data_IF_137959947442
#
_entry.id   IF_137959947442
#
_cell.length_a   1.000
_cell.length_b   1.000
_cell.length_c   1.000
_cell.angle_alpha   90.00
_cell.angle_beta   90.00
_cell.angle_gamma   90.00
#
_symmetry.space_group_name_H-M   'P 1'
#
loop_
_entity.id
_entity.type
_entity.pdbx_description
1 polymer ?
#
# COMPACT_ATOMS: atom_id res chain seq x y z
N UNK A 1 -1.54 -44.25 6.11
CA UNK A 1 -2.30 -42.81 7.23
C UNK A 1 -1.98 -41.62 7.19
N UNK A 2 -2.76 -40.59 7.17
CA UNK A 2 -2.54 -39.74 6.30
C UNK A 2 -3.64 -38.26 7.08
N UNK A 3 -2.68 -37.25 7.39
CA UNK A 3 -2.92 -36.03 8.05
C UNK A 3 -3.18 -34.79 6.69
N UNK A 4 -4.43 -34.79 6.40
CA UNK A 4 -4.46 -33.48 5.84
C UNK A 4 -4.75 -32.26 6.19
N UNK A 5 -4.16 -30.86 5.51
CA UNK A 5 -3.90 -29.78 5.94
C UNK A 5 -4.35 -28.75 5.33
N UNK A 6 -5.84 -28.18 5.92
CA UNK A 6 -6.51 -27.39 4.92
C UNK A 6 -6.67 -25.97 5.75
N UNK A 7 -6.66 -24.80 4.65
CA UNK A 7 -6.70 -23.62 5.31
C UNK A 7 -8.28 -23.32 5.86
N UNK A 8 -8.09 -22.57 7.15
CA UNK A 8 -8.77 -22.03 7.52
C UNK A 8 -9.21 -20.60 7.68
N UNK A 9 -9.91 -20.05 8.44
CA UNK A 9 -10.37 -18.67 8.36
C UNK A 9 -8.84 -17.52 8.07
N UNK A 10 -8.63 -16.50 7.49
CA UNK A 10 -7.92 -15.62 7.89
C UNK A 10 -8.66 -14.86 8.70
N UNK A 11 -7.94 -13.81 9.97
CA UNK A 11 -8.84 -13.61 10.83
C UNK A 11 -7.92 -11.76 11.09
N UNK A 12 -8.52 -11.40 10.45
CA UNK A 12 -7.67 -9.31 10.64
C UNK A 12 -8.21 -9.14 12.62
N UNK A 13 -7.25 -9.22 13.11
CA UNK A 13 -7.47 -9.14 14.92
C UNK A 13 -8.07 -7.23 14.84
N UNK A 14 -8.97 -7.44 15.38
CA UNK A 14 -9.87 -6.43 15.06
C UNK A 14 -9.93 -5.61 17.06
N UNK A 15 -8.54 -4.26 16.93
CA UNK A 15 -8.62 -3.51 17.98
C UNK A 15 -9.33 -2.73 18.16
N UNK A 16 -10.69 -2.76 18.72
CA UNK A 16 -11.67 -1.89 19.45
C UNK A 16 -10.73 -0.92 19.86
N UNK A 17 -10.52 0.34 19.12
CA UNK A 17 -10.55 1.33 19.69
C UNK A 17 -11.96 2.18 19.85
N UNK A 18 -12.37 2.61 21.21
CA UNK A 18 -13.13 3.28 21.23
C UNK A 18 -12.58 4.52 21.22
N UNK A 19 -13.85 5.37 20.14
CA UNK A 19 -13.53 6.92 19.71
C UNK A 19 -14.30 8.02 21.09
N UNK A 20 -13.05 8.40 20.87
CA UNK A 20 -13.95 9.51 21.77
C UNK A 20 -13.81 10.79 20.85
N UNK A 21 -15.02 11.60 20.89
CA UNK A 21 -15.38 11.97 19.84
C UNK A 21 -15.11 13.60 20.48
N UNK A 22 -14.35 14.00 20.20
CA UNK A 22 -13.97 15.64 21.05
C UNK A 22 -14.74 16.88 19.65
N UNK A 23 -15.69 17.96 20.10
CA UNK A 23 -15.78 18.41 19.00
C UNK A 23 -14.58 19.85 18.60
N UNK A 24 -14.61 20.23 17.14
CA UNK A 24 -13.80 20.58 16.90
C UNK A 24 -14.81 21.97 15.84
N UNK A 25 -14.51 23.14 17.04
CA UNK A 25 -14.90 24.23 16.75
C UNK A 25 -14.16 24.88 15.46
N UNK A 26 -14.78 25.03 14.69
CA UNK A 26 -14.28 25.38 13.25
C UNK A 26 -14.89 27.18 13.25
N UNK A 27 -13.23 28.19 13.61
CA UNK A 27 -13.29 29.39 13.26
C UNK A 27 -12.69 29.35 11.83
N UNK A 28 -13.27 30.17 10.87
CA UNK A 28 -13.04 30.57 10.04
C UNK A 28 -12.07 31.92 10.14
N UNK A 29 -10.61 31.76 9.66
CA UNK A 29 -9.63 32.58 9.68
C UNK A 29 -9.17 32.45 8.32
N UNK A 30 -9.90 33.77 7.77
CA UNK A 30 -9.23 33.95 6.52
C UNK A 30 -7.87 34.52 6.21
N UNK A 31 -6.65 33.73 6.35
CA UNK A 31 -5.73 34.67 5.87
C UNK A 31 -5.32 34.50 4.09
N UNK A 32 -5.46 35.52 3.85
CA UNK A 32 -5.14 36.10 3.02
C UNK A 32 -3.56 36.17 2.98
N UNK A 33 -3.12 35.16 2.08
CA UNK A 33 -1.60 35.28 1.75
C UNK A 33 -1.04 35.91 0.71
N UNK A 34 0.16 37.47 0.89
CA UNK A 34 0.38 37.69 0.50
C UNK A 34 1.01 37.51 -1.06
N UNK A 35 0.09 37.47 -2.38
CA UNK A 35 0.60 37.65 -4.15
C UNK A 35 1.62 37.91 -3.92
N UNK A 36 2.92 37.38 -3.95
CA UNK A 36 3.83 37.55 -4.73
C UNK A 36 3.56 37.68 -6.15
N UNK A 37 3.85 38.79 -6.90
CA UNK A 37 3.46 38.88 -8.14
C UNK A 37 5.09 38.54 -9.16
N UNK A 38 4.57 37.54 -9.70
CA UNK A 38 5.53 37.23 -10.61
C UNK A 38 5.94 38.55 -11.68
N UNK A 39 6.99 39.02 -12.37
CA UNK A 39 7.23 39.75 -13.29
C UNK A 39 7.68 39.07 -14.57
N UNK A 40 6.22 38.80 -15.21
CA UNK A 40 6.80 37.99 -16.48
C UNK A 40 7.14 39.15 -18.02
N UNK A 41 8.13 38.92 -19.07
CA UNK A 41 8.68 40.03 -19.56
C UNK A 41 7.66 40.81 -20.25
N UNK A 42 8.23 41.91 -20.92
CA UNK A 42 7.30 43.04 -21.38
C UNK A 42 5.82 43.12 -22.14
N UNK A 43 5.65 41.85 -22.73
CA UNK A 43 4.26 41.75 -23.17
C UNK A 43 3.76 40.60 -22.42
N UNK A 44 2.49 41.09 -21.80
CA UNK A 44 1.40 40.01 -21.02
C UNK A 44 1.52 40.41 -19.50
N UNK A 45 2.09 41.84 -18.56
CA UNK A 45 2.17 42.23 -17.52
C UNK A 45 1.07 42.14 -16.44
N UNK A 46 0.28 41.65 -17.36
CA UNK A 46 -1.41 41.58 -16.35
C UNK A 46 -2.43 40.29 -16.60
N UNK A 47 -1.10 39.00 -17.16
CA UNK A 47 -1.74 37.99 -17.21
C UNK A 47 -1.54 37.23 -15.97
N UNK A 48 -2.47 36.72 -14.97
CA UNK A 48 -2.67 35.80 -14.02
C UNK A 48 -2.46 34.54 -14.45
N UNK A 49 -2.19 33.58 -13.73
CA UNK A 49 -2.62 32.12 -13.85
C UNK A 49 -2.83 31.72 -12.53
N UNK A 50 -3.47 30.53 -12.06
CA UNK A 50 -3.21 30.01 -11.06
C UNK A 50 -3.61 28.62 -11.27
N UNK A 51 -3.51 27.56 -10.46
CA UNK A 51 -3.90 26.43 -10.56
C UNK A 51 -3.83 25.38 -9.07
N UNK A 52 -5.35 24.62 -8.96
CA UNK A 52 -5.32 23.73 -7.63
C UNK A 52 -5.33 22.75 -8.59
N UNK A 53 -5.18 21.38 -7.49
CA UNK A 53 -4.95 20.36 -7.60
C UNK A 53 -6.39 19.62 -6.65
N UNK A 54 -7.06 19.09 -7.24
CA UNK A 54 -8.50 18.27 -6.93
C UNK A 54 -8.24 17.02 -6.57
N UNK A 55 -7.87 16.28 -5.70
CA UNK A 55 -7.69 15.25 -5.04
C UNK A 55 -9.07 14.07 -4.67
N UNK A 56 -9.02 13.01 -4.16
CA UNK A 56 -10.07 12.06 -3.55
C UNK A 56 -9.72 12.35 -1.64
N UNK A 57 -9.01 13.03 -1.44
CA UNK A 57 -8.84 13.74 0.23
C UNK A 57 -8.30 14.87 -0.05
N UNK A 58 -7.97 15.43 1.45
CA UNK A 58 -7.38 16.66 2.43
C UNK A 58 -6.47 16.06 3.44
N UNK A 59 -5.21 16.71 3.40
CA UNK A 59 -4.01 16.39 4.52
C UNK A 59 -3.88 17.72 4.60
N UNK A 60 -3.53 17.90 6.55
CA UNK A 60 -3.43 19.49 6.88
C UNK A 60 -3.40 20.56 5.45
N UNK A 61 -4.97 20.98 5.90
CA UNK A 61 -5.18 22.09 4.64
C UNK A 61 -4.90 21.85 3.27
N UNK A 62 -4.07 21.17 2.77
CA UNK A 62 -3.58 20.61 0.81
C UNK A 62 -4.55 19.76 0.52
N UNK A 63 -4.86 20.00 -0.50
CA UNK A 63 -5.16 18.66 -1.39
C UNK A 63 -4.19 17.31 -1.42
N UNK A 64 -5.22 16.24 -1.65
CA UNK A 64 -4.50 14.61 -1.48
C UNK A 64 -5.00 14.05 -2.56
N UNK A 65 -3.55 12.91 -2.70
CA UNK A 65 -3.91 12.21 -3.03
C UNK A 65 -3.66 10.95 -2.53
N UNK A 66 -4.35 9.98 -2.05
CA UNK A 66 -5.08 9.00 -0.87
C UNK A 66 -5.37 7.50 -1.54
N UNK A 67 -4.15 6.96 -1.01
CA UNK A 67 -4.13 5.26 -0.99
C UNK A 67 -4.78 4.60 -0.02
N UNK A 68 -5.40 3.88 0.09
CA UNK A 68 -6.34 3.22 0.90
C UNK A 68 -6.93 4.36 2.19
N UNK A 69 -6.84 3.85 3.38
CA UNK A 69 -7.38 4.76 4.70
C UNK A 69 -6.67 3.59 5.38
N UNK A 70 -6.98 4.55 6.68
CA UNK A 70 -7.04 3.81 7.91
C UNK A 70 -7.68 2.60 8.88
N UNK A 71 -8.56 2.64 8.18
CA UNK A 71 -9.64 1.36 8.40
C UNK A 71 -9.52 0.45 7.22
N UNK A 72 -9.29 0.41 5.74
CA UNK A 72 -8.94 -0.05 4.59
C UNK A 72 -7.45 -0.02 4.17
N UNK A 73 -6.36 -0.01 4.71
CA UNK A 73 -5.29 0.33 3.57
C UNK A 73 -4.99 -0.58 2.79
N UNK A 74 -4.10 -0.30 1.95
CA UNK A 74 -3.65 -1.03 0.60
C UNK A 74 -2.50 -2.62 0.86
N UNK A 75 -3.20 -3.58 0.06
CA UNK A 75 -2.57 -4.77 -0.26
C UNK A 75 -1.13 -4.67 -0.97
N UNK A 76 -0.03 -4.62 -0.27
CA UNK A 76 1.13 -4.52 -0.94
C UNK A 76 1.47 -5.97 -1.36
N UNK A 77 0.89 -6.92 -0.79
CA UNK A 77 1.47 -8.74 -1.53
C UNK A 77 0.93 -8.85 -2.37
N UNK A 78 -0.21 -8.52 -3.65
CA UNK A 78 -0.39 -8.31 -4.91
C UNK A 78 0.41 -7.22 -5.47
N UNK A 79 1.32 -8.06 -6.12
CA UNK A 79 2.01 -7.71 -6.64
C UNK A 79 1.92 -7.08 -8.31
N UNK A 80 0.82 -7.69 -8.62
CA UNK A 80 0.15 -8.00 -9.86
C UNK A 80 -0.47 -6.92 -11.04
N UNK A 81 -1.11 -5.90 -10.02
CA UNK A 81 -1.72 -4.85 -10.20
C UNK A 81 -1.62 -3.24 -9.50
N UNK A 82 -0.51 -2.79 -9.95
CA UNK A 82 -0.27 -0.98 -9.16
C UNK A 82 -1.50 -0.56 -9.02
N UNK A 83 -1.74 0.01 -7.62
CA UNK A 83 -2.70 0.81 -7.27
C UNK A 83 -2.45 1.86 -8.11
N UNK A 84 -3.88 2.80 -8.42
CA UNK A 84 -3.17 4.15 -9.18
C UNK A 84 -4.55 4.99 -8.52
N UNK A 85 -4.28 6.40 -8.43
CA UNK A 85 -5.45 7.30 -8.29
C UNK A 85 -4.95 8.47 -9.02
N UNK A 86 -6.44 8.76 -9.82
CA UNK A 86 -6.71 9.92 -10.86
C UNK A 86 -6.71 11.46 -9.88
N UNK A 87 -6.32 12.20 -10.26
CA UNK A 87 -6.85 13.58 -9.56
C UNK A 87 -6.76 14.81 -11.32
N UNK A 88 -6.86 15.77 -10.56
CA UNK A 88 -7.31 16.70 -11.71
C UNK A 88 -6.64 18.20 -11.21
N UNK A 89 -5.93 18.31 -11.84
CA UNK A 89 -5.26 20.09 -11.73
C UNK A 89 -6.70 20.99 -12.47
N UNK A 90 -6.71 21.99 -11.92
CA UNK A 90 -7.71 22.71 -12.73
C UNK A 90 -7.00 24.13 -12.47
N UNK A 91 -6.99 25.06 -13.66
CA UNK A 91 -6.26 25.93 -13.79
C UNK A 91 -6.92 27.26 -14.18
N UNK A 92 -7.16 28.58 -13.97
CA UNK A 92 -7.52 29.70 -14.75
C UNK A 92 -6.46 30.56 -14.53
N UNK A 93 -6.72 31.98 -16.21
CA UNK A 93 -6.02 32.63 -16.44
C UNK A 93 -6.69 33.50 -16.29
N UNK A 94 -6.39 34.80 -15.95
CA UNK A 94 -6.99 35.92 -16.16
C UNK A 94 -6.32 37.70 -16.81
N UNK A 95 -6.73 37.54 -18.34
CA UNK A 95 -5.92 38.51 -18.58
C UNK A 95 -6.53 39.90 -18.25
N UNK A 96 -5.73 40.80 -17.68
CA UNK A 96 -6.19 42.29 -16.75
C UNK A 96 -5.83 43.02 -17.77
N UNK A 97 -5.44 42.93 -19.22
CA UNK A 97 -4.94 43.90 -20.12
C UNK A 97 -5.93 44.36 -21.69
N UNK A 98 -5.78 45.48 -21.57
CA UNK A 98 -6.83 45.99 -22.46
C UNK A 98 -6.90 45.33 -24.32
N UNK A 99 -5.86 44.45 -24.39
CA UNK A 99 -5.83 43.81 -25.73
C UNK A 99 -5.75 42.26 -25.24
N UNK A 100 -6.31 41.33 -26.39
CA UNK A 100 -5.94 40.22 -26.91
C UNK A 100 -4.94 39.32 -26.27
N UNK A 101 -4.45 38.59 -25.58
CA UNK A 101 -2.90 37.66 -25.15
C UNK A 101 -3.72 36.23 -26.05
N UNK A 102 -2.23 35.60 -25.83
CA UNK A 102 -2.21 34.27 -26.37
C UNK A 102 -0.95 33.96 -25.47
N UNK A 103 -1.19 32.81 -24.62
CA UNK A 103 -0.76 32.31 -23.15
C UNK A 103 -0.37 30.83 -23.64
N UNK A 104 0.81 30.73 -23.06
CA UNK A 104 1.43 29.15 -22.97
C UNK A 104 1.75 28.82 -21.51
N UNK A 105 1.49 27.54 -20.70
CA UNK A 105 1.76 27.45 -19.83
C UNK A 105 2.21 25.88 -19.62
N UNK A 106 2.96 25.72 -18.35
CA UNK A 106 4.26 25.01 -18.26
C UNK A 106 3.13 24.46 -16.49
N UNK A 107 3.14 23.43 -16.31
CA UNK A 107 2.63 22.55 -14.77
C UNK A 107 4.38 22.07 -14.68
N UNK A 108 5.17 22.13 -13.63
CA UNK A 108 6.16 22.14 -13.01
C UNK A 108 6.23 21.08 -11.77
N UNK A 109 6.60 19.64 -11.59
CA UNK A 109 6.38 19.02 -10.42
C UNK A 109 8.02 17.85 -9.89
N UNK A 110 8.57 18.61 -9.08
CA UNK A 110 9.68 18.16 -8.81
C UNK A 110 9.32 16.77 -7.77
N UNK A 111 10.88 16.31 -7.30
CA UNK A 111 10.91 14.71 -7.09
C UNK A 111 9.84 14.82 -5.74
N UNK A 112 9.44 16.09 -4.71
CA UNK A 112 8.84 16.48 -3.65
C UNK A 112 9.85 16.81 -2.51
N UNK A 113 9.27 17.57 -1.34
CA UNK A 113 10.01 17.91 -0.06
C UNK A 113 11.03 16.71 0.23
N UNK A 114 12.47 17.10 0.34
CA UNK A 114 13.32 16.39 0.72
C UNK A 114 13.77 15.49 -0.81
N UNK A 115 13.59 15.67 -1.59
CA UNK A 115 13.93 14.50 -3.01
C UNK A 115 13.99 15.26 -3.88
N UNK A 116 14.48 16.51 -4.12
CA UNK A 116 14.76 17.35 -5.08
C UNK A 116 15.22 16.50 -6.27
N UNK A 117 14.77 16.40 -7.66
CA UNK A 117 15.36 15.75 -8.47
C UNK A 117 15.28 14.60 -8.66
N UNK A 118 14.14 13.54 -7.96
CA UNK A 118 14.13 12.58 -7.77
C UNK A 118 12.48 12.19 -8.45
N UNK A 119 12.86 11.74 -9.30
CA UNK A 119 11.10 12.11 -10.28
C UNK A 119 10.96 10.75 -10.64
N UNK A 120 11.35 9.42 -10.75
CA UNK A 120 10.94 8.18 -11.07
C UNK A 120 12.06 7.16 -10.55
N UNK A 121 11.34 6.32 -9.60
CA UNK A 121 10.19 6.56 -9.12
C UNK A 121 10.69 7.17 -7.75
N UNK A 122 9.61 8.24 -7.11
CA UNK A 122 9.22 9.09 -6.45
C UNK A 122 9.53 8.39 -4.80
N UNK A 123 9.60 9.00 -3.92
CA UNK A 123 9.77 8.40 -2.37
C UNK A 123 8.49 8.96 -1.39
N UNK A 124 7.43 8.55 -0.77
CA UNK A 124 6.97 8.82 0.37
C UNK A 124 7.60 7.96 1.33
N UNK A 125 7.85 8.72 2.17
CA UNK A 125 8.63 8.74 3.79
C UNK A 125 7.32 7.97 4.91
N UNK A 126 7.76 7.58 5.96
CA UNK A 126 6.79 7.07 6.59
C UNK A 126 6.78 7.81 7.84
N UNK A 127 5.62 8.84 8.55
CA UNK A 127 5.10 9.52 9.09
C UNK A 127 6.05 9.58 10.43
N UNK A 128 6.60 8.29 10.92
CA UNK A 128 7.42 8.13 12.32
C UNK A 128 9.06 7.57 11.80
N UNK A 129 8.81 7.05 10.68
CA UNK A 129 10.55 6.88 9.92
C UNK A 129 10.53 6.77 8.58
N UNK A 130 11.70 8.03 8.73
CA UNK A 130 12.28 8.93 7.47
C UNK A 130 12.83 7.74 6.36
N UNK A 131 13.87 6.78 7.32
CA UNK A 131 14.62 5.34 6.44
C UNK A 131 13.48 4.41 5.86
N UNK A 132 12.21 4.61 6.45
CA UNK A 132 11.59 3.43 5.82
C UNK A 132 10.36 4.31 4.46
N UNK A 133 10.15 3.92 3.22
CA UNK A 133 9.77 4.60 1.90
C UNK A 133 8.74 3.50 1.58
N UNK A 134 8.01 4.46 0.81
CA UNK A 134 7.03 3.52 -0.49
C UNK A 134 7.42 4.62 -1.58
N UNK A 135 7.57 4.01 -2.44
CA UNK A 135 7.79 4.35 -4.05
C UNK A 135 6.20 4.17 -5.03
N UNK A 136 6.59 5.63 -5.48
CA UNK A 136 5.22 5.66 -6.35
C UNK A 136 5.69 6.77 -7.56
N UNK A 137 5.02 6.85 -8.62
CA UNK A 137 4.99 7.51 -9.84
C UNK A 137 4.01 8.46 -9.71
N UNK A 138 4.21 10.14 -10.52
CA UNK A 138 3.17 10.68 -10.99
C UNK A 138 3.07 10.54 -12.47
N UNK A 139 2.35 10.86 -13.18
CA UNK A 139 1.77 10.15 -14.54
C UNK A 139 1.46 11.68 -15.12
N UNK A 140 1.49 11.76 -16.10
CA UNK A 140 1.32 12.75 -17.22
C UNK A 140 -0.17 11.87 -17.92
N UNK A 141 -1.13 12.96 -18.27
CA UNK A 141 -1.86 12.56 -19.16
C UNK A 141 -1.54 10.79 -20.58
N UNK A 142 -0.12 11.06 -20.72
CA UNK A 142 0.61 10.62 -22.10
C UNK A 142 1.59 9.16 -21.32
N UNK A 143 0.95 8.69 -19.93
CA UNK A 143 1.39 7.90 -18.55
C UNK A 143 3.21 7.69 -18.83
N UNK A 144 3.84 8.96 -19.21
CA UNK A 144 5.22 9.19 -18.90
C UNK A 144 4.84 9.80 -17.33
N UNK A 145 6.61 9.82 -16.91
CA UNK A 145 7.03 10.67 -15.33
C UNK A 145 6.87 11.89 -15.59
N UNK A 146 5.99 12.94 -14.81
CA UNK A 146 6.17 14.35 -14.55
C UNK A 146 7.40 14.89 -14.03
N UNK A 147 7.52 15.85 -14.55
CA UNK A 147 9.05 16.16 -14.43
C UNK A 147 8.54 17.87 -14.26
N UNK A 148 10.27 18.45 -14.74
CA UNK A 148 10.24 20.31 -14.62
C UNK A 148 11.12 20.59 -16.02
N UNK A 149 11.02 21.15 -16.60
CA UNK A 149 11.54 22.08 -17.74
C UNK A 149 13.15 22.44 -17.35
N UNK A 150 12.81 22.66 -15.61
CA UNK A 150 14.29 22.97 -15.82
C UNK A 150 15.86 22.51 -15.32
N UNK A 151 15.73 20.87 -15.15
CA UNK A 151 16.85 20.15 -15.26
C UNK A 151 16.91 19.12 -16.43
N UNK A 152 17.97 19.08 -16.93
CA UNK A 152 18.66 18.57 -18.02
C UNK A 152 18.23 16.72 -18.26
N UNK A 153 18.47 16.31 -17.23
CA UNK A 153 17.42 15.09 -16.53
C UNK A 153 16.42 14.38 -15.95
N UNK A 154 15.25 15.79 -16.18
CA UNK A 154 14.27 15.57 -15.47
C UNK A 154 13.14 15.22 -16.80
N UNK A 155 12.10 14.38 -16.64
CA UNK A 155 11.36 14.36 -17.13
C UNK A 155 10.20 15.72 -17.53
N UNK A 156 9.90 15.77 -18.61
CA UNK A 156 9.30 17.12 -19.20
C UNK A 156 8.49 17.29 -18.24
N UNK A 157 7.79 18.56 -18.19
CA UNK A 157 6.99 19.46 -17.33
C UNK A 157 5.56 18.91 -18.52
N UNK A 158 4.25 19.32 -18.21
CA UNK A 158 3.03 19.13 -19.00
C UNK A 158 2.93 20.54 -19.13
N UNK A 159 2.91 20.83 -20.77
CA UNK A 159 2.51 22.15 -21.52
C UNK A 159 1.21 22.21 -22.18
N UNK A 160 0.73 23.37 -22.12
CA UNK A 160 -0.14 23.66 -22.99
C UNK A 160 0.29 23.85 -24.25
N UNK A 161 -1.01 23.72 -25.41
CA UNK A 161 -1.14 24.70 -26.48
C UNK A 161 -0.94 25.91 -26.12
N UNK A 162 -0.65 26.80 -27.17
CA UNK A 162 -1.24 28.37 -26.75
C UNK A 162 -2.72 28.39 -27.06
N UNK A 163 -2.76 29.09 -25.71
CA UNK A 163 -4.33 29.86 -25.51
C UNK A 163 -4.33 30.95 -25.86
N UNK A 164 -6.01 31.51 -26.22
CA UNK A 164 -6.55 32.89 -26.69
C UNK A 164 -7.09 33.56 -25.58
N UNK A 165 -6.92 34.59 -24.95
CA UNK A 165 -7.64 35.43 -23.91
C UNK A 165 -7.73 36.59 -24.39
N UNK A 166 -8.78 36.78 -24.67
CA UNK A 166 -9.87 38.17 -25.25
C UNK A 166 -9.51 39.04 -23.94
N UNK A 167 -9.50 40.40 -24.30
CA UNK A 167 -9.44 41.82 -23.40
C UNK A 167 -9.76 41.70 -21.63
N UNK A 168 -9.77 41.69 -21.04
CA UNK A 168 -10.38 41.90 -19.78
C UNK A 168 -11.07 40.59 -19.57
N UNK A 169 -10.59 38.95 -20.59
CA UNK A 169 -11.30 38.04 -20.23
C UNK A 169 -10.09 37.06 -19.27
N UNK A 170 -11.27 35.74 -19.09
CA UNK A 170 -10.87 34.46 -18.37
C UNK A 170 -10.72 33.31 -19.17
N UNK A 171 -9.70 32.46 -19.06
CA UNK A 171 -9.40 31.51 -19.77
C UNK A 171 -9.09 30.13 -18.61
N UNK A 172 -10.42 29.43 -18.41
CA UNK A 172 -10.18 27.74 -17.43
C UNK A 172 -10.01 26.62 -17.99
N UNK A 173 -9.29 25.61 -17.65
CA UNK A 173 -9.13 24.27 -17.72
C UNK A 173 -8.83 23.28 -16.98
N UNK A 174 -8.26 22.30 -17.23
CA UNK A 174 -7.99 20.68 -16.62
C UNK A 174 -6.67 19.84 -16.88
N UNK A 175 -6.31 19.73 -16.47
CA UNK A 175 -5.14 18.62 -16.65
C UNK A 175 -5.37 17.27 -15.61
N UNK A 176 -5.61 15.76 -16.01
CA UNK A 176 -5.07 14.66 -15.53
C UNK A 176 -3.78 14.53 -14.76
N UNK A 177 -3.53 14.24 -13.39
CA UNK A 177 -2.97 13.62 -12.77
C UNK A 177 -3.18 12.71 -12.51
N UNK A 178 -2.28 11.52 -12.52
CA UNK A 178 -2.24 10.28 -11.86
C UNK A 178 -0.92 9.65 -10.75
N UNK A 179 -1.48 9.28 -9.59
CA UNK A 179 -0.54 8.65 -8.84
C UNK A 179 -0.51 7.14 -9.28
N UNK A 180 0.94 6.37 -9.11
CA UNK A 180 0.76 5.24 -9.20
C UNK A 180 1.39 4.42 -8.22
N UNK A 181 1.50 3.76 -7.46
CA UNK A 181 2.05 2.90 -6.54
C UNK A 181 3.15 2.16 -7.26
N UNK A 182 4.57 1.90 -7.12
CA UNK A 182 5.31 1.11 -7.76
C UNK A 182 5.12 -0.37 -7.44
N UNK A 183 4.80 -1.67 -8.35
CA UNK A 183 4.78 -2.86 -7.89
C UNK A 183 6.11 -3.65 -6.91
N UNK A 184 5.90 -4.74 -6.80
CA UNK A 184 6.95 -5.49 -5.76
C UNK A 184 7.78 -4.68 -4.34
N UNK A 185 6.82 -4.23 -3.79
CA UNK A 185 6.76 -3.59 -2.23
C UNK A 185 6.52 -4.26 -1.28
N UNK A 186 6.37 -5.90 -1.20
CA UNK A 186 5.79 -6.39 -0.27
C UNK A 186 6.77 -5.99 1.06
N UNK A 187 7.79 -5.46 0.73
CA UNK A 187 8.72 -5.34 2.18
C UNK A 187 8.40 -4.27 2.66
N UNK A 188 7.60 -3.46 2.29
CA UNK A 188 7.10 -2.06 2.94
C UNK A 188 6.24 -2.91 4.31
N UNK A 189 6.64 -1.87 5.22
CA UNK A 189 5.91 -2.13 6.83
C UNK A 189 4.89 -1.44 7.04
N UNK A 190 3.14 -2.49 6.93
CA UNK A 190 2.33 -1.33 7.81
C UNK A 190 1.72 -0.60 7.89
N UNK A 191 1.33 -0.02 8.00
CA UNK A 191 0.96 1.55 8.75
C UNK A 191 -0.31 1.20 10.13
N UNK A 192 -0.04 1.75 10.97
CA UNK A 192 -1.04 1.44 12.06
C UNK A 192 -1.88 2.80 11.76
N UNK A 193 -2.86 2.82 12.93
CA UNK A 193 -3.91 3.62 12.64
C UNK A 193 -3.83 5.05 12.78
N UNK A 194 -2.69 5.33 13.09
CA UNK A 194 -2.35 6.69 12.98
C UNK A 194 -1.25 7.06 12.27
N UNK A 195 -0.32 6.28 11.37
CA UNK A 195 0.63 6.24 10.24
C UNK A 195 0.08 6.33 9.30
N UNK A 196 1.10 6.92 7.90
CA UNK A 196 1.21 6.95 6.94
C UNK A 196 2.21 7.17 6.26
N UNK A 197 2.56 6.69 4.92
CA UNK A 197 3.90 7.30 3.79
C UNK A 197 3.28 8.38 3.18
N UNK A 198 4.11 9.58 3.26
CA UNK A 198 3.82 11.13 2.57
C UNK A 198 4.22 10.91 1.64
N UNK A 199 4.02 11.64 0.25
CA UNK A 199 5.28 12.14 -0.43
C UNK A 199 4.71 13.73 -0.26
N UNK A 200 5.49 15.12 -0.12
CA UNK A 200 5.14 16.33 0.27
C UNK A 200 5.58 17.21 -1.36
N UNK A 201 4.51 17.61 -1.25
CA UNK A 201 4.64 18.49 -2.70
C UNK A 201 4.20 20.34 -2.64
N UNK A 202 4.13 20.36 -0.76
CA UNK A 202 4.38 22.34 -0.31
C UNK A 202 4.79 23.17 -0.53
N UNK A 203 6.03 22.64 -0.14
CA UNK A 203 7.34 23.48 0.04
C UNK A 203 8.00 23.68 -1.34
N UNK A 204 6.74 24.00 -2.41
CA UNK A 204 7.84 24.42 -3.86
C UNK A 204 8.41 23.22 -4.49
N UNK A 205 7.70 22.42 -4.76
CA UNK A 205 7.87 20.92 -5.54
C UNK A 205 7.28 21.62 -6.61
N UNK A 206 5.93 22.56 -6.77
CA UNK A 206 4.66 22.60 -8.03
C UNK A 206 5.03 23.82 -7.91
N UNK A 207 5.26 24.02 -9.71
CA UNK A 207 5.24 25.39 -10.15
C UNK A 207 4.56 25.38 -11.49
N UNK A 208 3.26 26.42 -11.45
CA UNK A 208 2.93 27.08 -12.81
C UNK A 208 3.66 28.29 -13.40
N UNK A 209 4.23 27.57 -14.48
CA UNK A 209 5.00 28.74 -15.32
C UNK A 209 3.96 29.13 -16.49
N UNK A 210 4.38 30.12 -16.78
CA UNK A 210 3.37 31.24 -18.32
C UNK A 210 4.42 32.09 -18.48
N UNK A 211 4.09 31.97 -20.62
CA UNK A 211 4.51 33.19 -21.09
C UNK A 211 2.91 33.70 -21.94
N UNK A 212 3.27 35.21 -22.16
CA UNK A 212 2.07 36.09 -22.54
C UNK A 212 2.42 36.73 -23.19
N UNK A 213 1.90 36.43 -24.75
CA UNK A 213 2.12 37.81 -25.84
C UNK A 213 1.27 38.13 -25.66
N UNK A 214 1.55 39.50 -26.76
CA UNK A 214 0.36 40.12 -27.51
C UNK A 214 -0.37 39.15 -29.38
N UNK A 215 -1.93 39.36 -29.00
CA UNK A 215 -2.42 38.51 -30.58
C UNK A 215 -2.02 39.84 -31.29
N UNK A 216 -1.05 38.51 -32.48
CA UNK A 216 -1.12 39.83 -33.47
C UNK A 216 0.76 39.53 -33.57
N UNK A 217 1.51 39.06 -32.05
CA UNK A 217 3.00 39.04 -32.54
C UNK A 217 3.10 37.57 -32.53
N UNK A 218 4.53 36.31 -32.67
CA UNK A 218 4.74 35.13 -32.74
C UNK A 218 3.80 34.86 -31.36
N UNK A 219 3.93 33.11 -31.65
CA UNK A 219 3.11 32.36 -30.19
C UNK A 219 4.29 32.31 -29.41
N UNK A 220 3.64 32.38 -28.21
CA UNK A 220 5.23 32.15 -27.03
C UNK A 220 5.55 30.76 -27.30
N UNK A 221 7.05 30.64 -27.34
CA UNK A 221 7.86 29.14 -27.69
C UNK A 221 8.23 28.68 -26.90
N UNK A 222 7.76 29.25 -25.54
CA UNK A 222 8.23 28.16 -24.31
C UNK A 222 7.30 29.27 -23.20
N UNK A 223 7.42 28.57 -21.97
CA UNK A 223 6.54 28.88 -20.94
C UNK A 223 7.13 29.42 -19.79
N UNK A 224 8.69 29.65 -19.96
CA UNK A 224 9.71 29.85 -18.68
C UNK A 224 10.10 28.66 -18.05
N UNK A 225 11.16 28.95 -17.38
CA UNK A 225 11.70 27.66 -16.88
C UNK A 225 12.16 27.99 -15.20
N UNK A 226 11.89 29.20 -14.81
CA UNK A 226 12.31 29.38 -13.32
C UNK A 226 10.92 28.82 -12.24
N UNK A 227 11.81 28.20 -11.81
CA UNK A 227 10.93 27.44 -10.43
C UNK A 227 10.75 28.37 -9.41
N UNK A 228 11.67 29.44 -9.45
CA UNK A 228 11.31 29.77 -8.24
C UNK A 228 10.06 31.37 -8.06
N UNK A 229 9.72 31.81 -9.46
CA UNK A 229 9.05 32.97 -9.94
C UNK A 229 7.55 32.53 -10.04
N UNK A 230 7.32 30.97 -10.81
CA UNK A 230 5.90 30.48 -10.72
C UNK A 230 5.13 30.70 -9.57
N UNK A 231 3.54 30.20 -9.90
CA UNK A 231 2.42 30.30 -9.42
C UNK A 231 2.35 28.68 -8.80
N UNK A 232 2.44 28.66 -7.38
CA UNK A 232 2.43 27.20 -6.55
C UNK A 232 1.25 26.40 -6.60
N UNK A 233 0.85 25.24 -7.06
CA UNK A 233 -0.03 24.82 -6.75
C UNK A 233 -0.30 23.03 -5.80
N UNK A 234 0.23 23.27 -4.56
CA UNK A 234 0.66 22.29 -3.19
C UNK A 234 -0.54 21.12 -3.45
N UNK A 235 0.14 20.25 -3.14
CA UNK A 235 -0.66 18.88 -3.18
C UNK A 235 0.60 17.98 -1.97
N UNK A 236 -0.24 17.10 -1.65
CA UNK A 236 0.55 15.85 -1.22
C UNK A 236 -0.20 14.51 -1.48
N UNK A 237 1.05 13.52 -2.14
CA UNK A 237 0.26 12.01 -1.93
C UNK A 237 0.75 11.25 -0.74
N UNK A 238 -0.45 10.76 -0.01
CA UNK A 238 -0.63 10.25 1.36
C UNK A 238 -1.35 7.99 0.87
N UNK A 239 -0.35 7.62 1.45
CA UNK A 239 -0.88 6.30 1.50
C UNK A 239 -0.98 5.52 3.15
N UNK A 240 -1.63 4.10 3.31
CA UNK A 240 -2.10 3.62 4.74
C UNK A 240 -1.59 2.23 4.00
N UNK A 241 -0.83 1.49 4.48
CA UNK A 241 -0.57 0.07 3.99
C UNK A 241 -1.09 -0.94 5.07
N UNK A 242 -2.19 -1.90 4.61
CA UNK A 242 -2.54 -2.65 5.57
C UNK A 242 -1.08 -3.52 6.27
N UNK A 243 -1.80 -4.34 7.25
CA UNK A 243 -1.02 -5.58 7.35
C UNK A 243 -2.09 -6.72 6.50
N UNK A 244 -1.61 -8.03 6.00
CA UNK A 244 -1.79 -8.38 5.54
C UNK A 244 -1.28 -10.21 5.55
N UNK A 245 -1.86 -11.73 5.49
CA UNK A 245 -0.99 -12.16 5.65
C UNK A 245 -2.20 -13.04 4.36
N UNK A 246 -1.65 -14.15 3.79
CA UNK A 246 -1.68 -15.10 2.70
C UNK A 246 -0.98 -16.53 2.96
N UNK A 247 -2.35 -17.25 2.83
CA UNK A 247 -1.98 -18.90 3.24
C UNK A 247 -1.27 -19.14 1.60
N UNK A 248 -0.20 -19.94 1.78
CA UNK A 248 0.23 -20.17 -0.01
C UNK A 248 -0.19 -21.53 0.21
N UNK A 249 0.38 -22.52 1.09
CA UNK A 249 0.27 -23.95 0.86
C UNK A 249 0.51 -24.83 2.10
N UNK A 250 0.04 -25.57 2.49
CA UNK A 250 0.34 -27.00 3.44
C UNK A 250 0.67 -28.07 3.04
N UNK A 251 1.70 -28.60 3.26
CA UNK A 251 1.74 -30.31 2.79
C UNK A 251 0.91 -30.98 3.45
N UNK A 252 0.40 -32.24 3.15
CA UNK A 252 -0.58 -33.19 3.81
C UNK A 252 0.80 -34.25 4.73
N UNK A 253 0.38 -34.68 5.78
CA UNK A 253 1.34 -35.15 6.50
C UNK A 253 1.19 -36.84 6.11
N UNK A 254 1.70 -37.44 5.43
CA UNK A 254 1.80 -38.99 5.30
C UNK A 254 2.68 -39.83 6.16
N UNK A 255 1.98 -40.64 6.63
CA UNK A 255 3.05 -41.57 7.21
C UNK A 255 3.28 -43.17 6.84
N UNK A 256 2.46 -43.12 5.98
CA UNK A 256 2.50 -44.47 5.01
C UNK A 256 2.13 -45.49 5.20
N UNK A 257 2.68 -46.65 5.01
CA UNK A 257 1.92 -47.86 5.30
C UNK A 257 2.87 -48.13 6.31
N UNK A 258 1.98 -48.97 8.08
CA UNK A 258 2.98 -49.51 9.17
C UNK A 258 2.11 -50.71 9.55
N UNK A 259 3.14 -51.57 10.03
CA UNK A 259 2.51 -53.31 10.81
C UNK A 259 2.05 -52.35 12.01
N UNK A 260 0.65 -53.29 12.30
CA UNK A 260 0.10 -53.20 13.52
C UNK A 260 1.26 -53.18 14.81
N UNK A 261 1.32 -52.49 16.09
CA UNK A 261 2.06 -52.53 16.85
C UNK A 261 3.38 -51.22 16.96
N UNK A 262 3.07 -51.22 15.59
CA UNK A 262 4.45 -50.26 15.11
C UNK A 262 4.35 -49.05 16.31
N UNK A 263 5.89 -48.28 16.99
CA UNK A 263 5.76 -47.46 17.62
C UNK A 263 6.36 -46.45 17.41
N UNK A 264 6.18 -44.71 17.76
CA UNK A 264 6.96 -43.38 17.85
C UNK A 264 6.74 -42.87 16.31
N UNK A 265 6.18 -43.08 15.85
CA UNK A 265 6.16 -42.66 14.31
C UNK A 265 5.82 -41.42 13.95
N UNK A 266 6.38 -40.86 13.33
CA UNK A 266 6.86 -39.30 13.09
C UNK A 266 7.13 -38.69 11.55
N UNK A 267 6.26 -37.97 11.84
CA UNK A 267 6.59 -37.32 9.78
C UNK A 267 6.26 -35.91 9.81
N UNK A 268 6.52 -35.40 9.03
CA UNK A 268 6.53 -33.94 9.08
C UNK A 268 6.25 -33.42 7.54
N UNK A 269 4.92 -32.12 7.73
CA UNK A 269 5.40 -31.05 6.28
C UNK A 269 5.17 -29.78 6.14
N UNK A 270 5.00 -29.23 5.66
CA UNK A 270 5.88 -27.94 5.80
C UNK A 270 4.42 -26.77 5.47
N UNK A 271 3.78 -25.67 6.11
CA UNK A 271 2.54 -24.54 6.12
C UNK A 271 3.77 -23.54 5.67
N UNK A 272 3.06 -22.83 3.88
CA UNK A 272 4.30 -21.68 4.35
C UNK A 272 2.90 -20.17 3.83
N UNK A 273 3.60 -19.65 4.66
CA UNK A 273 2.55 -18.21 4.77
C UNK A 273 3.36 -17.02 3.98
N UNK A 274 3.06 -16.00 3.84
CA UNK A 274 3.32 -14.58 3.26
C UNK A 274 2.73 -13.52 4.17
N UNK A 275 3.17 -13.25 4.91
CA UNK A 275 2.30 -11.79 4.99
C UNK A 275 3.51 -10.16 5.14
N UNK A 276 2.64 -8.92 4.86
CA UNK A 276 3.52 -7.69 4.65
C UNK A 276 4.72 -7.61 5.90
N UNK A 277 5.68 -6.86 5.43
CA UNK A 277 6.39 -6.75 6.53
C UNK A 277 6.61 -6.53 7.42
N UNK A 278 7.03 -6.79 9.10
CA UNK A 278 6.72 -6.32 10.22
C UNK A 278 5.36 -6.62 10.48
N UNK A 279 4.20 -7.52 9.83
CA UNK A 279 2.99 -7.99 10.24
C UNK A 279 3.32 -8.70 11.41
N UNK A 280 2.97 -8.79 12.69
CA UNK A 280 2.90 -9.52 13.25
C UNK A 280 1.33 -10.80 13.36
N UNK A 281 1.95 -12.19 13.24
CA UNK A 281 0.94 -12.98 12.88
C UNK A 281 1.08 -14.53 13.86
N UNK A 282 -0.11 -14.94 14.25
CA UNK A 282 -0.70 -15.68 14.50
C UNK A 282 -0.65 -16.91 13.77
N UNK A 283 -0.26 -18.60 13.99
CA UNK A 283 -0.76 -19.77 13.49
C UNK A 283 -0.80 -20.86 14.34
N UNK A 284 -2.46 -21.09 14.46
CA UNK A 284 -2.60 -21.99 15.25
C UNK A 284 -3.41 -23.39 14.12
N UNK A 285 -3.17 -24.51 14.97
CA UNK A 285 -3.42 -26.05 14.16
C UNK A 285 -4.86 -26.24 14.82
N UNK A 286 -5.47 -26.75 13.92
CA UNK A 286 -7.15 -27.14 15.03
C UNK A 286 -7.41 -28.21 13.98
N UNK A 287 -7.51 -29.97 14.48
CA UNK A 287 -7.79 -31.06 14.36
C UNK A 287 -8.98 -31.44 14.08
N UNK A 288 -9.53 -32.58 13.33
CA UNK A 288 -11.09 -32.27 13.10
C UNK A 288 -12.29 -32.52 14.39
N UNK A 289 -11.59 -33.15 15.58
CA UNK A 289 -12.02 -32.97 17.01
C UNK A 289 -12.16 -32.12 17.50
N UNK A 290 -11.61 -30.83 16.98
CA UNK A 290 -12.13 -29.43 18.02
C UNK A 290 -10.62 -29.21 18.71
N UNK A 291 -9.75 -30.23 19.47
CA UNK A 291 -8.87 -30.09 19.80
C UNK A 291 -7.97 -28.58 19.75
N UNK A 292 -7.55 -28.10 20.79
CA UNK A 292 -6.92 -26.78 20.63
C UNK A 292 -5.46 -26.97 20.87
N UNK A 293 -5.04 -27.92 21.79
CA UNK A 293 -3.67 -28.52 22.66
C UNK A 293 -2.60 -28.76 21.40
N UNK A 294 -3.38 -29.05 19.76
CA UNK A 294 -2.44 -29.79 18.87
C UNK A 294 -2.62 -31.64 19.22
N UNK A 295 -3.73 -31.85 19.63
CA UNK A 295 -3.90 -33.49 19.67
C UNK A 295 -5.27 -33.68 18.76
N UNK A 296 -4.98 -34.09 18.18
CA UNK A 296 -5.80 -35.26 17.29
C UNK A 296 -6.19 -36.69 16.62
N UNK A 297 -7.21 -37.26 15.87
CA UNK A 297 -7.04 -38.58 15.94
C UNK A 297 -7.63 -38.71 14.80
N UNK A 298 -6.68 -39.17 14.26
CA UNK A 298 -7.06 -39.81 12.49
C UNK A 298 -8.15 -41.34 12.29
N UNK A 299 -9.38 -40.68 11.84
CA UNK A 299 -10.86 -41.88 11.29
C UNK A 299 -10.33 -43.04 10.83
N UNK A 300 -10.85 -44.01 10.99
CA UNK A 300 -11.14 -45.03 9.89
C UNK A 300 -11.61 -44.83 8.38
N UNK A 301 -11.23 -44.68 7.15
CA UNK A 301 -11.98 -44.45 6.06
C UNK A 301 -13.05 -45.74 6.13
N UNK A 302 -12.75 -46.78 6.15
CA UNK A 302 -14.09 -47.63 6.35
C UNK A 302 -15.50 -47.28 7.43
N UNK A 303 -16.53 -46.72 7.13
CA UNK A 303 -16.95 -46.80 8.52
C UNK A 303 -17.54 -47.81 9.24
N UNK A 304 -17.47 -49.03 8.72
CA UNK A 304 -17.26 -50.10 9.94
C UNK A 304 -16.68 -50.26 11.14
N UNK A 305 -15.54 -49.70 11.15
CA UNK A 305 -14.23 -49.56 11.72
C UNK A 305 -14.52 -48.21 12.60
N UNK A 306 -14.78 -48.35 13.68
CA UNK A 306 -14.71 -47.08 14.68
C UNK A 306 -13.55 -46.79 15.14
N UNK A 307 -12.43 -47.25 14.97
CA UNK A 307 -10.76 -47.05 15.59
C UNK A 307 -10.46 -45.82 15.32
N UNK A 308 -10.09 -45.00 15.97
CA UNK A 308 -9.13 -43.29 16.15
C UNK A 308 -7.42 -43.99 16.78
N UNK A 309 -7.20 -43.28 15.66
CA UNK A 309 -5.43 -43.17 16.00
C UNK A 309 -5.14 -42.02 16.18
N UNK A 310 -4.63 -41.66 17.51
CA UNK A 310 -4.09 -40.34 17.79
C UNK A 310 -3.21 -40.18 17.66
N UNK A 311 -2.96 -38.49 17.22
CA UNK A 311 -1.85 -38.14 17.06
C UNK A 311 -1.40 -36.84 17.92
N UNK A 312 -0.09 -36.10 17.83
CA UNK A 312 0.18 -35.13 18.28
C UNK A 312 0.56 -34.15 17.86
N UNK A 313 0.57 -32.74 17.25
CA UNK A 313 0.98 -31.95 16.08
C UNK A 313 2.02 -30.38 17.07
N UNK A 314 3.10 -31.06 16.11
CA UNK A 314 4.64 -29.95 17.23
C UNK A 314 5.19 -28.88 16.50
N UNK A 315 5.59 -28.02 16.59
CA UNK A 315 6.53 -27.00 15.67
C UNK A 315 7.88 -27.71 15.50
N UNK A 316 7.88 -27.72 14.09
CA UNK A 316 9.45 -28.33 13.36
C UNK A 316 9.61 -29.75 13.56
N UNK A 317 10.38 -30.38 13.86
CA UNK A 317 11.08 -31.77 13.54
C UNK A 317 11.39 -32.60 14.70
N UNK A 318 11.70 -32.16 16.00
CA UNK A 318 11.79 -32.47 16.89
C UNK A 318 11.17 -32.76 17.95
N UNK A 319 11.44 -34.03 18.57
CA UNK A 319 10.35 -34.49 20.34
C UNK A 319 10.26 -33.62 21.00
N UNK A 320 10.91 -32.75 21.23
CA UNK A 320 11.01 -31.71 22.35
C UNK A 320 10.34 -30.50 21.78
N UNK A 321 10.08 -29.82 20.93
CA UNK A 321 9.48 -29.03 20.56
C UNK A 321 8.39 -28.79 21.13
N UNK A 322 7.97 -27.84 21.64
CA UNK A 322 6.40 -27.46 21.90
C UNK A 322 5.13 -28.08 21.28
N UNK A 323 4.04 -28.50 21.51
CA UNK A 323 2.63 -28.79 20.84
C UNK A 323 2.35 -27.59 20.00
N UNK A 324 2.00 -28.00 18.74
CA UNK A 324 1.58 -27.06 17.96
C UNK A 324 -0.25 -26.64 18.13
N UNK A 325 -1.47 -26.23 18.55
CA UNK A 325 -2.63 -26.42 18.91
C UNK A 325 -3.01 -24.59 18.49
N UNK A 326 -4.30 -24.14 18.99
CA UNK A 326 -4.57 -22.80 18.70
C UNK A 326 -4.85 -22.25 19.99
N UNK A 327 -4.05 -22.70 20.81
CA UNK A 327 -4.64 -21.63 22.23
C UNK A 327 -3.70 -20.31 22.59
N UNK A 328 -3.77 -19.32 23.39
CA UNK A 328 -3.19 -18.57 23.47
C UNK A 328 -1.86 -18.48 24.18
N UNK A 329 -2.23 -19.80 24.62
CA UNK A 329 -0.61 -20.27 25.72
C UNK A 329 -0.73 -21.73 26.00
N UNK A 330 0.57 -22.38 26.42
CA UNK A 330 0.71 -23.67 26.53
C UNK A 330 0.11 -24.23 27.53
N UNK A 331 -0.51 -25.60 27.12
CA UNK A 331 0.00 -26.91 25.82
C UNK A 331 -0.62 -26.23 24.72
N UNK A 332 -0.06 -26.56 23.61
CA UNK A 332 -0.97 -26.32 22.71
C UNK A 332 -0.69 -24.68 22.09
N UNK A 333 -0.12 -23.72 22.14
CA UNK A 333 0.35 -22.15 22.08
C UNK A 333 -0.11 -22.45 20.29
N UNK A 334 -0.68 -21.55 19.67
CA UNK A 334 -0.56 -20.95 18.52
C UNK A 334 1.10 -20.18 18.47
N UNK A 335 1.34 -20.73 17.69
CA UNK A 335 2.80 -20.30 17.25
C UNK A 335 2.80 -18.93 16.58
N UNK A 336 3.79 -17.76 17.11
CA UNK A 336 4.03 -16.52 16.80
C UNK A 336 4.89 -16.23 16.39
N UNK A 337 4.70 -15.34 14.77
CA UNK A 337 5.91 -15.18 14.01
C UNK A 337 5.53 -13.48 12.87
N UNK A 338 6.27 -13.13 12.99
CA UNK A 338 6.08 -11.92 11.99
C UNK A 338 7.05 -12.24 10.49
N UNK A 339 5.66 -11.15 9.73
CA UNK A 339 6.49 -10.83 7.90
C UNK A 339 7.58 -10.30 7.54
N UNK A 340 7.84 -10.71 6.80
CA UNK A 340 9.48 -10.11 6.70
C UNK A 340 8.81 -9.90 4.22
N UNK A 341 7.86 -9.83 4.00
CA UNK A 341 7.35 -9.54 2.92
C UNK A 341 7.41 -10.59 2.12
N UNK A 342 8.27 -11.58 2.10
CA UNK A 342 8.35 -12.93 1.48
C UNK A 342 7.71 -14.02 2.50
N UNK A 343 7.61 -15.57 1.39
CA UNK A 343 6.90 -16.52 1.55
C UNK A 343 7.45 -17.26 2.85
N UNK A 344 7.22 -17.35 4.01
CA UNK A 344 8.15 -17.86 5.21
C UNK A 344 7.08 -19.47 5.02
N UNK A 345 8.31 -20.61 5.65
CA UNK A 345 8.10 -21.86 5.76
C UNK A 345 8.16 -22.27 7.26
N UNK A 346 7.27 -22.88 7.64
CA UNK A 346 7.20 -23.55 8.90
C UNK A 346 6.68 -24.73 9.20
N UNK A 347 7.69 -25.72 9.57
CA UNK A 347 7.51 -27.11 9.58
C UNK A 347 6.67 -27.50 10.70
N UNK A 348 5.79 -28.11 10.33
CA UNK A 348 4.47 -29.45 11.34
C UNK A 348 4.93 -30.01 11.24
N UNK A 349 5.45 -30.88 12.87
CA UNK A 349 5.27 -32.72 12.52
C UNK A 349 4.33 -32.95 13.65
N UNK A 350 3.67 -34.22 12.87
CA UNK A 350 3.29 -35.28 13.53
C UNK A 350 3.69 -36.20 14.27
N UNK A 351 2.84 -36.67 15.51
CA UNK A 351 3.71 -37.94 15.92
C UNK A 351 2.79 -39.34 16.58
N UNK A 352 2.62 -40.11 16.45
CA UNK A 352 1.75 -41.00 16.54
C UNK A 352 2.36 -42.13 17.32
N UNK A 353 1.99 -42.49 18.14
CA UNK A 353 2.40 -43.06 19.64
C UNK A 353 2.36 -45.06 19.65
N UNK A 354 1.38 -45.37 18.51
CA UNK A 354 1.41 -46.45 18.50
C UNK A 354 0.08 -46.74 17.18
N UNK A 355 0.45 -47.82 16.78
CA UNK A 355 -0.32 -48.17 15.35
C UNK A 355 -1.66 -49.65 16.03
N UNK A 356 -1.48 -50.02 17.31
CA UNK A 356 -2.23 -50.93 17.25
C UNK A 356 -3.73 -51.17 17.23
N UNK A 357 -4.08 -51.08 16.13
CA UNK A 357 -5.53 -50.74 15.86
C UNK A 357 -5.70 -51.49 14.34
N UNK A 358 -7.31 -51.67 14.16
CA UNK A 358 -7.84 -52.61 13.10
C UNK A 358 -6.96 -52.06 11.50
N UNK A 359 -6.33 -53.01 10.92
CA UNK A 359 -6.22 -52.74 10.02
C UNK A 359 -7.32 -51.50 8.78
N UNK A 360 -6.09 -51.06 8.48
CA UNK A 360 -7.48 -50.04 7.47
C UNK A 360 -6.56 -48.84 7.05
N UNK A 361 -7.15 -47.52 6.32
CA UNK A 361 -6.77 -46.64 5.99
C UNK A 361 -7.16 -45.44 7.10
N UNK A 362 -6.67 -44.53 7.39
CA UNK A 362 -6.68 -43.65 8.60
C UNK A 362 -6.65 -42.05 8.28
N UNK A 363 -7.15 -41.44 8.29
CA UNK A 363 -7.40 -40.28 7.85
C UNK A 363 -7.69 -38.81 8.92
N UNK A 364 -7.38 -37.84 9.00
CA UNK A 364 -7.89 -36.69 9.62
C UNK A 364 -7.48 -35.20 8.08
N UNK A 365 -7.95 -34.46 8.93
CA UNK A 365 -8.48 -33.01 8.38
C UNK A 365 -7.34 -31.82 9.49
N UNK A 366 -6.60 -31.22 9.68
CA UNK A 366 -6.24 -29.89 10.30
C UNK A 366 -6.40 -28.61 9.39
N UNK A 367 -7.08 -28.13 10.33
CA UNK A 367 -7.20 -27.12 9.95
C UNK A 367 -6.52 -25.52 10.57
N UNK A 368 -5.95 -25.17 9.67
CA UNK A 368 -4.90 -24.21 10.10
C UNK A 368 -5.72 -22.20 10.19
N UNK A 369 -5.57 -22.16 11.34
CA UNK A 369 -6.34 -20.76 11.32
C UNK A 369 -4.96 -19.42 11.79
N UNK A 370 -4.85 -18.63 10.78
CA UNK A 370 -3.81 -17.27 10.78
C UNK A 370 -4.70 -16.30 11.41
N UNK A 371 -4.25 -15.33 12.04
CA UNK A 371 -4.49 -14.05 12.95
C UNK A 371 -3.76 -12.96 12.77
N UNK A 372 -3.66 -11.64 12.17
CA UNK A 372 -2.96 -10.92 12.17
C UNK A 372 -3.48 -9.44 12.24
#
# INVERSE_FOLDING_TARGET
>A
MQINIKRGRLKTANRLFRQMTLPVVFGLLSLSAGQTWANSGVAGRFVQCTATVQGNGTFKGHPALVFGSQSNGINLLNNNQPEDIQATIHYQCINNDDYTVKVRLCFNIDGGRGFTNIYAPRKMVHSRNNAQTLQLSLLKPDNTNWGTNNTANSPSSVGTGVMRIGLKGTFTGSIPIRARLVSGQSNTIPTTASDYYIADFTGGSTVLNWKAERYGTPDPSDCGNDLNTGQRFPFVVQAHVAPVCEFISADDINFGTHTAGSTNLKQSGNLTVRCTNGTPYTVGLIPSNGNQEGSGEMKSTNPANTDKIPYRLRKGTYATAPFWGNKPSAPGKAQEFHGDGSSQTHTISAEVQNTDYTPGEYKDKVTVDIRY
#
